data_IF_223799034007
#
_entry.id   IF_223799034007
#
_cell.length_a   1.000
_cell.length_b   1.000
_cell.length_c   1.000
_cell.angle_alpha   90.00
_cell.angle_beta   90.00
_cell.angle_gamma   90.00
#
_symmetry.space_group_name_H-M   'P 1'
#
loop_
_entity.id
_entity.type
_entity.pdbx_description
1 polymer ?
#
# COMPACT_ATOMS: atom_id res chain seq x y z
N UNK A 1 -39.36 -58.90 -17.70
CA UNK A 1 -38.05 -58.45 -16.83
C UNK A 1 -38.23 -56.76 -16.16
N UNK A 2 -39.05 -56.96 -15.45
CA UNK A 2 -39.38 -55.66 -15.04
C UNK A 2 -37.76 -55.43 -13.99
N UNK A 3 -37.76 -53.89 -14.11
CA UNK A 3 -36.51 -53.18 -13.43
C UNK A 3 -37.26 -52.45 -12.43
N UNK A 4 -37.00 -53.05 -10.59
CA UNK A 4 -37.52 -51.89 -10.06
C UNK A 4 -36.81 -50.93 -9.36
N UNK A 5 -37.52 -49.90 -9.56
CA UNK A 5 -36.53 -48.49 -9.11
C UNK A 5 -36.80 -48.29 -7.48
N UNK A 6 -35.99 -48.71 -7.24
CA UNK A 6 -35.87 -48.76 -5.58
C UNK A 6 -35.80 -47.08 -5.03
N UNK A 7 -36.55 -47.19 -4.25
CA UNK A 7 -36.85 -45.46 -3.90
C UNK A 7 -35.48 -45.20 -3.31
N UNK A 8 -35.22 -43.78 -3.40
CA UNK A 8 -34.16 -42.94 -3.32
C UNK A 8 -34.66 -42.80 -1.65
N UNK A 9 -34.18 -43.09 -0.60
CA UNK A 9 -34.82 -42.55 0.87
C UNK A 9 -34.65 -41.23 0.84
N UNK A 10 -36.21 -40.41 1.35
CA UNK A 10 -36.34 -38.96 1.84
C UNK A 10 -35.27 -38.90 3.15
N UNK A 11 -33.98 -39.52 3.63
CA UNK A 11 -33.11 -39.15 4.22
C UNK A 11 -31.67 -38.77 3.89
N UNK A 12 -31.27 -39.06 2.51
CA UNK A 12 -30.48 -38.96 1.76
C UNK A 12 -30.67 -37.64 0.98
N UNK A 13 -32.00 -37.63 0.34
CA UNK A 13 -32.16 -36.33 0.20
C UNK A 13 -32.23 -34.64 0.81
N UNK A 14 -32.68 -35.33 2.43
CA UNK A 14 -32.71 -34.42 3.22
C UNK A 14 -31.12 -34.13 3.96
N UNK A 15 -30.19 -35.20 4.06
CA UNK A 15 -28.49 -34.67 4.42
C UNK A 15 -28.69 -33.81 3.09
N UNK A 16 -28.21 -34.16 2.03
CA UNK A 16 -27.56 -33.66 0.93
C UNK A 16 -28.37 -31.73 0.72
N UNK A 17 -29.62 -31.90 0.68
CA UNK A 17 -30.08 -30.25 1.73
C UNK A 17 -29.89 -29.24 2.64
N UNK A 18 -29.02 -30.15 3.55
CA UNK A 18 -28.20 -30.13 4.60
C UNK A 18 -26.78 -29.21 4.65
N UNK A 19 -26.51 -30.12 3.63
CA UNK A 19 -25.29 -29.71 3.56
C UNK A 19 -25.24 -28.99 2.25
N UNK A 20 -25.66 -28.45 1.34
CA UNK A 20 -26.14 -27.77 0.29
C UNK A 20 -26.70 -26.08 1.20
N UNK A 21 -27.25 -26.50 2.30
CA UNK A 21 -27.43 -24.80 3.08
C UNK A 21 -26.50 -24.55 4.07
N UNK A 22 -25.52 -25.66 4.72
CA UNK A 22 -24.17 -25.25 5.79
C UNK A 22 -23.79 -24.60 4.83
N UNK A 23 -23.20 -25.01 3.19
CA UNK A 23 -22.29 -24.54 2.50
C UNK A 23 -22.73 -23.19 2.05
N UNK A 24 -24.09 -22.92 1.66
CA UNK A 24 -24.40 -21.22 1.29
C UNK A 24 -24.69 -20.72 2.16
N UNK A 25 -24.74 -21.07 3.74
CA UNK A 25 -24.49 -20.24 4.69
C UNK A 25 -23.25 -19.88 4.68
N UNK A 26 -22.34 -20.55 5.15
CA UNK A 26 -20.92 -20.32 4.97
C UNK A 26 -20.28 -19.61 3.94
N UNK A 27 -20.58 -19.73 2.76
CA UNK A 27 -20.71 -19.12 1.96
C UNK A 27 -20.76 -17.52 2.04
N UNK A 28 -22.13 -17.04 2.49
CA UNK A 28 -22.71 -15.98 2.88
C UNK A 28 -21.80 -15.13 3.43
N UNK A 29 -21.79 -16.02 4.83
CA UNK A 29 -20.70 -15.62 6.14
C UNK A 29 -19.51 -14.65 5.46
N UNK A 30 -18.56 -15.69 4.74
CA UNK A 30 -17.46 -15.20 4.05
C UNK A 30 -17.64 -14.39 3.40
N UNK A 31 -18.19 -14.07 2.53
CA UNK A 31 -18.90 -12.81 1.60
C UNK A 31 -19.28 -11.82 2.82
N UNK A 32 -19.80 -11.64 3.29
CA UNK A 32 -20.39 -10.90 4.74
C UNK A 32 -19.06 -9.68 5.32
N UNK A 33 -18.18 -11.29 5.70
CA UNK A 33 -17.32 -10.61 6.22
C UNK A 33 -16.06 -10.01 5.10
N UNK A 34 -15.89 -10.55 4.11
CA UNK A 34 -14.89 -9.88 2.88
C UNK A 34 -15.82 -8.21 3.02
N UNK A 35 -16.98 -8.39 2.68
CA UNK A 35 -17.45 -6.89 2.69
C UNK A 35 -17.21 -5.57 3.60
N UNK A 36 -17.36 -6.49 4.79
CA UNK A 36 -17.06 -5.71 5.82
C UNK A 36 -15.56 -5.21 6.03
N UNK A 37 -14.66 -6.05 5.61
CA UNK A 37 -13.18 -5.63 5.92
C UNK A 37 -13.11 -5.13 4.30
N UNK A 38 -13.56 -4.98 3.47
CA UNK A 38 -13.51 -4.53 2.24
C UNK A 38 -13.80 -2.84 2.41
N UNK A 39 -15.42 -2.98 3.36
CA UNK A 39 -15.66 -0.98 3.90
C UNK A 39 -14.60 -0.85 4.86
N UNK A 40 -14.08 -1.19 5.74
CA UNK A 40 -13.24 -0.18 6.57
C UNK A 40 -11.86 -0.16 5.70
N UNK A 41 -11.42 -1.37 5.06
CA UNK A 41 -9.78 -0.96 4.10
C UNK A 41 -9.98 0.45 3.29
N UNK A 42 -11.43 0.47 3.14
CA UNK A 42 -11.32 1.38 1.74
C UNK A 42 -11.78 2.85 2.84
N UNK A 43 -12.28 2.89 4.28
CA UNK A 43 -12.24 4.08 5.09
C UNK A 43 -10.53 4.26 5.39
N UNK A 44 -10.26 3.38 5.84
CA UNK A 44 -8.41 3.71 6.31
C UNK A 44 -7.76 4.50 5.06
N UNK A 45 -8.10 3.73 3.65
CA UNK A 45 -7.42 4.67 2.71
C UNK A 45 -7.55 5.76 2.11
N UNK A 46 -9.12 5.93 2.79
CA UNK A 46 -9.52 7.59 2.02
C UNK A 46 -9.09 8.49 3.44
N UNK A 47 -9.17 8.38 4.35
CA UNK A 47 -8.50 9.13 5.69
C UNK A 47 -7.20 8.87 5.58
N UNK A 48 -6.60 7.98 4.88
CA UNK A 48 -4.69 8.47 4.65
C UNK A 48 -4.37 9.11 2.92
N UNK A 49 -5.77 9.39 2.20
CA UNK A 49 -5.13 9.20 0.79
C UNK A 49 -4.50 8.16 -0.02
N UNK A 50 -4.29 7.55 0.48
CA UNK A 50 -3.85 6.07 -0.34
C UNK A 50 -4.16 5.10 -1.05
N UNK A 51 -3.20 4.88 -2.18
CA UNK A 51 -3.93 3.99 -2.96
C UNK A 51 -3.86 2.47 -2.63
N UNK A 52 -4.65 1.70 -3.01
CA UNK A 52 -3.67 -0.18 -3.05
C UNK A 52 -2.91 0.08 -4.19
N UNK A 53 -1.67 -0.58 -4.25
CA UNK A 53 -0.94 -1.41 -4.81
C UNK A 53 -0.28 -2.91 -4.33
N UNK A 54 -0.01 -3.41 -5.70
CA UNK A 54 -0.02 -4.59 -5.29
C UNK A 54 1.04 -5.44 -4.19
N UNK A 55 2.26 -4.02 -4.03
CA UNK A 55 3.50 -4.15 -2.28
C UNK A 55 2.62 -3.44 -1.52
N UNK A 56 1.20 -3.05 -1.35
CA UNK A 56 0.96 -2.33 -0.30
C UNK A 56 0.06 -1.35 -0.44
N UNK A 57 0.24 -0.16 0.50
CA UNK A 57 -0.35 1.28 0.08
C UNK A 57 0.42 2.31 -0.41
N UNK A 58 0.19 2.87 -1.17
CA UNK A 58 0.92 4.00 -1.89
C UNK A 58 0.47 5.28 -1.20
N UNK A 59 1.04 6.26 -0.22
CA UNK A 59 0.71 7.30 -0.25
C UNK A 59 1.39 8.67 -1.21
N UNK A 60 1.33 9.18 -1.89
CA UNK A 60 1.95 10.17 -2.42
C UNK A 60 1.86 11.69 -1.98
N UNK A 61 3.03 12.19 -1.73
CA UNK A 61 2.95 13.40 -0.83
C UNK A 61 3.37 14.34 -2.27
N UNK A 62 2.63 15.58 -2.61
CA UNK A 62 3.58 16.32 -3.75
C UNK A 62 3.88 17.28 -3.42
N UNK A 63 4.27 18.26 -3.77
CA UNK A 63 5.01 19.56 -4.06
C UNK A 63 4.97 20.51 -3.15
N UNK A 64 3.46 20.62 -2.84
CA UNK A 64 2.44 21.71 -1.86
C UNK A 64 2.58 21.18 -0.50
N UNK A 65 3.19 20.16 -0.33
CA UNK A 65 3.39 19.86 1.12
C UNK A 65 4.56 19.86 1.41
N UNK A 66 5.20 20.14 0.31
CA UNK A 66 6.94 20.80 0.99
C UNK A 66 6.81 22.17 0.98
N UNK A 67 8.33 22.86 1.74
CA UNK A 67 8.26 24.43 1.84
C UNK A 67 9.15 24.75 0.40
N UNK A 68 8.69 25.94 -0.20
CA UNK A 68 9.52 25.92 -1.32
C UNK A 68 11.09 26.14 -1.16
N UNK A 69 11.48 25.28 -2.24
CA UNK A 69 12.79 24.33 -2.44
C UNK A 69 13.23 23.42 -0.82
N UNK A 70 12.63 23.81 -0.13
CA UNK A 70 13.43 23.34 1.23
C UNK A 70 13.11 21.88 1.40
N UNK A 71 13.71 21.10 2.47
CA UNK A 71 13.74 19.87 3.12
C UNK A 71 12.50 19.67 4.55
N UNK A 72 11.91 20.92 4.53
CA UNK A 72 10.82 20.99 5.55
C UNK A 72 9.21 20.61 4.84
N UNK A 73 8.85 19.94 5.91
CA UNK A 73 7.13 19.88 5.43
C UNK A 73 6.34 21.15 5.89
N UNK A 74 5.64 21.20 5.44
CA UNK A 74 4.63 22.56 5.28
C UNK A 74 3.47 22.22 6.44
N UNK A 75 2.05 23.24 6.71
CA UNK A 75 1.30 22.92 7.47
C UNK A 75 0.81 21.73 7.03
N UNK A 76 0.02 21.54 5.81
CA UNK A 76 -0.85 20.41 5.31
C UNK A 76 0.07 19.31 5.42
N UNK A 77 1.41 19.39 5.09
CA UNK A 77 2.31 17.89 5.21
C UNK A 77 2.65 17.57 5.76
N UNK A 78 2.81 18.06 6.87
CA UNK A 78 2.87 17.26 8.78
C UNK A 78 1.44 17.17 8.83
N UNK A 79 0.26 17.60 8.50
CA UNK A 79 -0.92 16.44 8.96
C UNK A 79 -0.98 15.51 8.80
N UNK A 80 -1.04 15.55 7.21
CA UNK A 80 -0.61 14.42 6.35
C UNK A 80 0.59 12.94 6.47
N UNK A 81 1.44 13.55 6.78
CA UNK A 81 2.52 12.45 7.47
C UNK A 81 2.53 12.41 9.02
N UNK A 82 1.02 13.05 10.03
CA UNK A 82 0.87 12.50 11.30
C UNK A 82 -0.38 11.81 10.90
N UNK A 83 -0.83 11.58 10.27
CA UNK A 83 -2.02 10.50 9.36
C UNK A 83 -1.20 8.99 9.47
N UNK A 84 0.14 9.32 8.89
CA UNK A 84 1.02 8.15 8.64
C UNK A 84 1.25 7.56 10.09
N UNK A 85 1.60 8.41 10.80
CA UNK A 85 2.21 7.67 12.03
C UNK A 85 0.99 7.13 12.82
N UNK A 86 0.39 7.68 13.08
CA UNK A 86 -1.27 7.14 13.47
C UNK A 86 -1.25 5.31 13.02
N UNK A 87 -1.15 5.56 11.86
CA UNK A 87 -1.24 4.12 11.10
C UNK A 87 -0.22 3.50 11.70
N UNK A 88 0.73 3.83 11.16
CA UNK A 88 1.76 3.44 11.76
C UNK A 88 2.35 2.59 12.88
N UNK A 89 1.89 3.25 14.00
CA UNK A 89 1.55 3.05 15.79
C UNK A 89 0.55 1.85 15.55
N UNK A 90 -0.82 1.72 14.97
CA UNK A 90 -1.92 0.77 14.71
C UNK A 90 -1.20 -0.52 14.20
N UNK A 91 -0.20 -0.21 13.13
CA UNK A 91 0.29 -1.80 12.63
C UNK A 91 1.63 -1.59 12.19
N UNK A 92 2.21 -1.92 14.25
CA UNK A 92 3.33 -1.97 13.80
C UNK A 92 4.23 -3.45 13.39
N UNK A 93 4.01 -4.56 12.22
CA UNK A 93 3.99 -5.03 12.04
C UNK A 93 4.33 -4.61 10.25
N UNK A 94 4.32 -3.56 9.74
CA UNK A 94 4.08 -2.93 8.53
C UNK A 94 5.40 -2.08 8.22
N UNK A 95 6.27 -2.09 7.17
CA UNK A 95 7.67 -1.58 6.70
C UNK A 95 7.06 -0.07 6.24
N UNK A 96 8.00 0.68 6.20
CA UNK A 96 7.85 2.38 4.90
C UNK A 96 8.89 2.09 3.94
N UNK A 97 8.83 2.13 2.92
CA UNK A 97 10.00 3.04 2.06
C UNK A 97 9.22 4.19 1.56
N UNK A 98 10.39 4.94 1.40
CA UNK A 98 10.36 6.45 1.37
C UNK A 98 10.60 6.89 0.14
N UNK A 99 10.33 6.95 -1.20
CA UNK A 99 11.19 7.39 -2.20
C UNK A 99 10.30 8.68 -2.61
N UNK A 100 12.02 9.47 -2.64
CA UNK A 100 11.64 10.97 -3.49
C UNK A 100 12.11 11.09 -4.54
N UNK A 101 11.32 11.83 -5.65
CA UNK A 101 11.12 11.98 -6.92
C UNK A 101 11.48 13.68 -7.16
N UNK A 102 12.34 14.23 -7.62
CA UNK A 102 12.39 15.15 -8.16
C UNK A 102 12.73 15.24 -10.02
N UNK A 103 11.71 16.48 -10.17
CA UNK A 103 12.20 16.45 -11.92
C UNK A 103 12.94 16.02 -12.90
N UNK A 104 12.86 15.82 -14.38
CA UNK A 104 14.10 16.14 -15.37
C UNK A 104 15.17 16.94 -15.62
N UNK A 105 15.14 17.98 -14.17
CA UNK A 105 15.86 19.48 -14.93
C UNK A 105 17.00 19.04 -14.55
N UNK A 106 18.02 19.19 -13.60
CA UNK A 106 19.62 18.89 -13.34
C UNK A 106 19.73 17.73 -12.16
N UNK A 107 20.02 16.60 -13.30
CA UNK A 107 20.30 15.53 -12.39
C UNK A 107 21.64 15.22 -10.77
N UNK A 108 22.42 16.16 -10.77
CA UNK A 108 22.71 16.09 -9.08
C UNK A 108 22.17 16.93 -8.55
N UNK A 109 21.47 18.04 -8.90
CA UNK A 109 20.29 19.42 -8.45
C UNK A 109 19.42 18.24 -7.86
N UNK A 110 18.40 17.25 -8.55
CA UNK A 110 17.09 16.63 -8.11
C UNK A 110 17.71 15.41 -7.68
N UNK A 111 18.53 14.71 -7.70
CA UNK A 111 19.01 13.54 -7.07
C UNK A 111 19.14 14.00 -5.39
N UNK A 112 19.79 15.14 -5.13
CA UNK A 112 20.07 15.77 -3.72
C UNK A 112 18.57 16.14 -3.24
N UNK A 113 18.00 16.80 -3.91
CA UNK A 113 16.74 17.46 -3.48
C UNK A 113 16.01 16.16 -2.90
N UNK A 114 15.49 15.58 -4.20
CA UNK A 114 14.51 14.00 -3.88
C UNK A 114 14.86 12.95 -2.98
N UNK A 115 16.51 12.83 -2.32
CA UNK A 115 17.11 12.22 -1.14
C UNK A 115 16.60 12.93 -0.07
N UNK A 116 16.64 14.39 -0.06
CA UNK A 116 16.33 15.12 1.33
C UNK A 116 15.10 15.21 1.93
N UNK A 117 14.10 15.48 0.31
CA UNK A 117 12.76 15.03 0.60
C UNK A 117 12.29 13.31 1.38
N UNK A 118 12.97 13.10 0.72
CA UNK A 118 12.85 11.31 1.36
C UNK A 118 13.30 11.17 2.96
N UNK A 119 14.54 12.00 2.66
CA UNK A 119 15.16 11.97 4.64
C UNK A 119 14.01 12.59 5.26
N UNK A 120 13.45 13.81 4.89
CA UNK A 120 12.59 15.07 5.68
C UNK A 120 11.43 13.80 6.26
N UNK A 121 10.73 13.27 5.63
CA UNK A 121 9.83 12.27 6.00
C UNK A 121 10.00 11.12 6.89
N UNK A 122 11.26 10.73 6.72
CA UNK A 122 12.26 9.22 6.71
C UNK A 122 12.15 10.22 8.99
N UNK A 123 12.68 11.31 8.72
CA UNK A 123 13.26 11.88 9.79
C UNK A 123 12.13 12.70 11.20
N UNK A 124 11.21 12.74 10.25
CA UNK A 124 9.67 12.85 10.97
C UNK A 124 9.03 11.73 11.48
N UNK A 125 9.10 10.92 11.03
CA UNK A 125 9.00 9.29 11.03
C UNK A 125 9.77 9.09 12.54
N UNK A 126 11.01 8.56 12.32
CA UNK A 126 11.77 8.72 13.62
C UNK A 126 11.86 9.35 14.60
N UNK A 127 11.54 11.02 14.61
CA UNK A 127 11.08 11.71 15.63
C UNK A 127 9.75 11.56 16.49
N UNK A 128 8.97 10.94 15.68
CA UNK A 128 7.80 9.99 16.36
C UNK A 128 7.63 8.66 17.24
N UNK A 129 8.87 8.40 16.94
CA UNK A 129 9.39 6.67 17.83
C UNK A 129 9.17 5.66 16.55
N UNK A 130 8.82 5.88 15.38
CA UNK A 130 8.82 4.69 14.37
C UNK A 130 10.27 4.11 14.74
N UNK A 131 10.31 2.94 14.36
CA UNK A 131 11.43 1.73 14.38
C UNK A 131 12.21 2.37 13.34
N UNK A 132 13.71 2.41 13.41
CA UNK A 132 14.37 2.32 12.26
C UNK A 132 14.87 1.71 11.23
N UNK A 133 14.93 0.66 12.00
CA UNK A 133 14.32 -1.16 11.02
C UNK A 133 13.17 -1.17 10.23
N UNK A 134 12.32 -0.45 10.51
CA UNK A 134 10.99 0.01 9.93
C UNK A 134 11.05 0.56 8.87
N UNK A 135 11.87 1.19 8.54
CA UNK A 135 12.08 2.96 7.18
C UNK A 135 13.03 2.51 6.19
N UNK A 136 12.62 2.75 5.45
CA UNK A 136 13.65 3.33 4.22
C UNK A 136 13.59 4.12 4.10
N UNK A 137 14.54 5.12 3.42
CA UNK A 137 14.33 6.49 2.56
C UNK A 137 15.49 6.59 1.61
N UNK A 138 14.88 6.96 -0.01
CA UNK A 138 15.77 6.65 -1.02
C UNK A 138 15.62 8.13 -2.06
N UNK A 139 16.05 8.42 -3.17
CA UNK A 139 15.99 9.41 -3.66
C UNK A 139 16.18 8.90 -5.12
N UNK A 140 15.09 9.46 -6.09
CA UNK A 140 14.85 8.53 -7.36
C UNK A 140 14.88 9.70 -7.80
N UNK A 141 15.76 9.56 -8.69
CA UNK A 141 15.90 11.29 -10.02
C UNK A 141 15.98 10.60 -11.28
N UNK A 142 14.95 8.97 -11.78
CA UNK A 142 15.33 8.63 -13.26
C UNK A 142 14.20 7.87 -13.46
N UNK A 143 12.48 8.06 -12.75
CA UNK A 143 11.41 7.90 -13.26
C UNK A 143 10.29 8.93 -13.27
N UNK A 144 10.11 9.31 -14.58
CA UNK A 144 8.97 10.27 -14.91
C UNK A 144 8.42 9.23 -14.53
N UNK A 145 6.76 10.00 -14.27
CA UNK A 145 6.06 9.32 -14.02
C UNK A 145 4.75 10.09 -15.51
N UNK A 146 5.57 10.77 -16.20
CA UNK A 146 5.03 12.00 -17.16
C UNK A 146 6.37 11.97 -18.51
N UNK A 147 5.36 12.08 -19.25
CA UNK A 147 6.10 12.53 -20.89
C UNK A 147 6.89 13.94 -20.88
N UNK A 148 6.10 14.79 -19.55
CA UNK A 148 6.59 16.36 -19.21
C UNK A 148 7.64 16.32 -18.04
N UNK A 149 8.33 16.30 -18.55
CA UNK A 149 9.98 16.39 -17.34
C UNK A 149 10.04 17.82 -16.45
N UNK A 150 8.63 18.92 -16.97
CA UNK A 150 8.74 19.75 -15.31
C UNK A 150 7.30 19.93 -14.70
N UNK A 151 6.54 18.63 -15.25
CA UNK A 151 5.23 18.67 -14.49
C UNK A 151 5.47 19.09 -12.77
N UNK A 152 4.71 19.88 -12.04
CA UNK A 152 4.90 19.37 -10.25
C UNK A 152 4.58 18.19 -9.95
N UNK A 153 4.04 17.31 -10.46
CA UNK A 153 3.82 15.82 -10.67
C UNK A 153 5.03 15.21 -10.71
N UNK A 154 6.07 15.64 -10.78
CA UNK A 154 7.46 14.81 -10.90
C UNK A 154 8.02 15.37 -9.54
N UNK A 155 7.28 16.05 -8.85
CA UNK A 155 8.49 16.41 -7.55
C UNK A 155 7.52 16.06 -6.69
N UNK A 156 7.35 14.88 -6.32
CA UNK A 156 6.71 14.33 -5.24
C UNK A 156 7.39 13.15 -4.48
N UNK A 157 6.96 12.76 -2.78
CA UNK A 157 7.75 11.54 -2.26
C UNK A 157 6.55 10.48 -2.07
N UNK A 158 6.83 9.65 -2.75
CA UNK A 158 5.74 8.49 -2.50
C UNK A 158 6.07 7.67 -1.22
N UNK A 159 5.60 7.32 -0.16
CA UNK A 159 5.59 6.47 0.88
C UNK A 159 4.61 5.25 0.48
N UNK A 160 5.07 4.22 0.62
CA UNK A 160 4.80 2.89 0.05
C UNK A 160 5.02 2.07 1.34
N UNK A 161 3.98 1.83 2.02
CA UNK A 161 3.24 1.12 3.42
C UNK A 161 3.34 -0.43 3.07
N UNK A 162 4.44 -1.17 3.01
CA UNK A 162 4.70 -2.71 2.48
C UNK A 162 3.10 -3.67 3.58
N UNK A 163 2.72 -4.35 2.60
CA UNK A 163 1.92 -5.24 3.38
C UNK A 163 2.96 -6.47 4.07
N UNK A 164 2.48 -6.98 5.31
CA UNK A 164 3.47 -7.95 5.87
C UNK A 164 3.77 -9.21 5.01
N UNK A 165 2.19 -9.78 4.09
CA UNK A 165 2.25 -10.86 3.69
C UNK A 165 2.41 -10.62 1.53
N UNK A 166 3.21 -9.37 1.26
CA UNK A 166 3.35 -9.17 0.06
C UNK A 166 5.34 -9.43 0.55
N UNK A 167 6.00 -10.19 0.06
CA UNK A 167 7.10 -10.16 0.13
C UNK A 167 7.81 -9.37 -1.02
N UNK A 168 8.35 -7.72 -0.48
CA UNK A 168 8.69 -7.31 -1.68
C UNK A 168 9.35 -8.06 -2.60
N UNK A 169 8.77 -7.39 -3.77
CA UNK A 169 9.66 -7.89 -5.28
C UNK A 169 11.79 -8.58 -4.93
N UNK A 170 11.96 -9.36 -4.88
CA UNK A 170 13.45 -9.67 -4.20
C UNK A 170 13.34 -9.09 -6.18
N UNK A 171 14.05 -7.97 -6.36
CA UNK A 171 14.90 -7.68 -7.40
C UNK A 171 16.19 -8.73 -7.79
N UNK A 172 14.94 -9.60 -8.41
CA UNK A 172 16.39 -10.91 -8.75
C UNK A 172 17.30 -9.82 -9.56
N UNK A 173 18.51 -9.99 -9.19
CA UNK A 173 19.90 -9.73 -9.81
C UNK A 173 20.39 -11.34 -9.88
N UNK A 174 19.97 -11.57 -10.88
CA UNK A 174 21.02 -12.64 -12.12
C UNK A 174 21.13 -12.01 -12.71
N UNK A 175 22.29 -11.96 -12.64
CA UNK A 175 23.84 -11.36 -13.74
C UNK A 175 24.04 -12.42 -14.25
N UNK A 176 25.09 -12.51 -15.21
CA UNK A 176 25.32 -11.88 -15.95
C UNK A 176 25.96 -12.81 -17.39
N UNK A 177 25.54 -11.65 -18.76
CA UNK A 177 26.16 -12.52 -19.98
C UNK A 177 25.95 -13.82 -20.50
N UNK A 178 25.93 -14.30 -21.75
CA UNK A 178 26.10 -15.07 -22.25
C UNK A 178 27.06 -14.75 -23.41
#
# INVERSE_FOLDING_TARGET
MLAVCGPVSVADSQADANEQRQKLEHLRDVNAQALANATELRREMNELQAEAIDRGLLLTLDDTLFTTNAVGLSIPGHRRVEALVEFLEQHPERHVAVDGYAGAGNYPYDRALSTRRADAVRTYLLTRGIAPNRLTARGNADSPQDDDDFAPRQRRVEVIIEDPLTPAPQLDATAPGT
#
